data_IF_774989702356
#
_entry.id   IF_774989702356
#
_cell.length_a   1.000
_cell.length_b   1.000
_cell.length_c   1.000
_cell.angle_alpha   90.00
_cell.angle_beta   90.00
_cell.angle_gamma   90.00
#
_symmetry.space_group_name_H-M   'P 1'
#
loop_
_entity.id
_entity.type
_entity.pdbx_description
1 polymer ?
#
# COMPACT_ATOMS: atom_id res chain seq x y z
N UNK A 1 -13.79 5.01 -41.67
CA UNK A 1 -13.83 5.71 -40.37
C UNK A 1 -12.67 4.93 -39.42
N UNK A 2 -11.39 6.35 -38.81
CA UNK A 2 -10.48 5.36 -38.12
C UNK A 2 -9.63 6.49 -37.82
N UNK A 3 -10.35 8.02 -37.17
CA UNK A 3 -9.88 8.84 -37.33
C UNK A 3 -8.65 9.00 -36.14
N UNK A 4 -9.55 8.72 -35.00
CA UNK A 4 -8.53 9.28 -33.54
C UNK A 4 -8.24 7.64 -32.42
N UNK A 5 -7.87 6.90 -33.00
CA UNK A 5 -7.60 5.53 -32.71
C UNK A 5 -6.72 4.93 -31.63
N UNK A 6 -5.55 5.70 -31.83
CA UNK A 6 -4.48 5.34 -30.37
C UNK A 6 -3.59 7.19 -30.70
N UNK A 7 -3.45 8.04 -30.97
CA UNK A 7 -2.83 9.01 -30.79
C UNK A 7 -3.66 10.08 -30.04
N UNK A 8 -4.88 9.98 -30.46
CA UNK A 8 -5.59 10.70 -29.36
C UNK A 8 -5.79 10.20 -28.18
N UNK A 9 -5.69 9.05 -27.56
CA UNK A 9 -5.63 8.43 -26.39
C UNK A 9 -4.80 8.56 -25.72
N UNK A 10 -3.57 8.76 -26.47
CA UNK A 10 -2.19 9.24 -25.53
C UNK A 10 -1.79 9.99 -25.19
N UNK A 11 -2.73 11.48 -26.03
CA UNK A 11 -2.79 12.85 -25.59
C UNK A 11 -3.68 13.31 -24.96
N UNK A 12 -4.69 12.25 -25.05
CA UNK A 12 -5.71 12.61 -23.49
C UNK A 12 -4.69 12.10 -21.87
N UNK A 13 -4.25 10.89 -22.37
CA UNK A 13 -3.58 10.64 -21.43
C UNK A 13 -2.37 11.40 -20.62
N UNK A 14 -1.96 12.59 -21.85
CA UNK A 14 -1.06 13.40 -21.35
C UNK A 14 -1.54 14.12 -20.40
N UNK A 15 -2.47 15.00 -21.08
CA UNK A 15 -3.33 16.24 -20.66
C UNK A 15 -3.92 15.72 -19.22
N UNK A 16 -4.75 14.82 -19.29
CA UNK A 16 -4.73 14.61 -17.74
C UNK A 16 -3.55 14.18 -16.74
N UNK A 17 -2.33 13.87 -17.63
CA UNK A 17 -1.25 13.33 -16.34
C UNK A 17 -0.55 14.99 -16.05
N UNK A 18 -0.80 16.20 -17.38
CA UNK A 18 -0.18 17.10 -16.31
C UNK A 18 -1.56 18.26 -15.92
N UNK A 19 -2.55 18.28 -15.69
CA UNK A 19 -3.55 18.70 -15.34
C UNK A 19 -3.87 18.16 -13.44
N UNK A 20 -3.33 16.66 -13.57
CA UNK A 20 -3.38 16.08 -11.91
C UNK A 20 -2.10 16.44 -11.62
N UNK A 21 -0.56 16.93 -12.52
CA UNK A 21 0.54 16.59 -11.96
C UNK A 21 1.02 15.16 -11.37
N UNK A 22 2.44 14.60 -11.56
CA UNK A 22 3.19 13.74 -11.19
C UNK A 22 2.58 13.24 -9.26
N UNK A 23 2.31 14.68 -8.79
CA UNK A 23 2.28 14.04 -7.16
C UNK A 23 1.03 13.58 -7.10
N UNK A 24 -0.26 13.78 -7.39
CA UNK A 24 -1.10 13.65 -7.00
C UNK A 24 -2.30 12.26 -7.65
N UNK A 25 -1.59 12.40 -8.91
CA UNK A 25 -1.96 11.31 -9.80
C UNK A 25 -1.56 9.91 -8.84
N UNK A 26 -0.22 10.19 -9.15
CA UNK A 26 0.34 8.80 -8.42
C UNK A 26 -0.29 8.39 -6.59
N UNK A 27 -0.70 9.44 -5.64
CA UNK A 27 -1.38 8.99 -4.58
C UNK A 27 -2.58 8.67 -4.57
N UNK A 28 -2.88 8.79 -5.69
CA UNK A 28 -4.90 8.69 -5.94
C UNK A 28 -4.88 7.61 -6.38
N UNK A 29 -3.78 6.96 -7.32
CA UNK A 29 -3.51 5.21 -8.25
C UNK A 29 -3.39 4.61 -7.17
N UNK A 30 -2.22 4.99 -6.27
CA UNK A 30 -1.92 3.99 -5.09
C UNK A 30 -3.24 3.89 -4.31
N UNK A 31 -3.93 4.86 -3.68
CA UNK A 31 -4.92 4.20 -3.21
C UNK A 31 -6.29 3.41 -3.52
N UNK A 32 -6.43 3.79 -4.81
CA UNK A 32 -7.51 3.24 -6.20
C UNK A 32 -6.90 1.84 -6.67
N UNK A 33 -5.22 1.47 -6.77
CA UNK A 33 -4.97 0.10 -6.91
C UNK A 33 -4.44 -0.69 -5.69
N UNK A 34 -4.66 -0.08 -4.12
CA UNK A 34 -4.81 -0.94 -2.91
C UNK A 34 -6.40 -0.93 -2.87
N UNK A 35 -7.31 -0.62 -3.22
CA UNK A 35 -8.90 -0.60 -3.20
C UNK A 35 -8.78 -1.87 -4.06
N UNK A 36 -8.76 -1.81 -5.10
CA UNK A 36 -8.71 -2.89 -6.17
C UNK A 36 -8.16 -4.33 -5.79
N UNK A 37 -7.34 -4.38 -5.51
CA UNK A 37 -6.07 -5.29 -5.15
C UNK A 37 -6.43 -6.05 -3.92
N UNK A 38 -7.53 -5.25 -2.92
CA UNK A 38 -7.96 -6.27 -1.69
C UNK A 38 -9.42 -6.39 -2.04
N UNK A 39 -10.31 -6.12 -2.99
CA UNK A 39 -11.28 -6.56 -3.29
C UNK A 39 -11.20 -7.87 -4.89
N UNK A 40 -9.88 -7.67 -5.44
CA UNK A 40 -9.65 -9.17 -6.36
C UNK A 40 -9.33 -10.17 -5.35
N UNK A 41 -8.55 -9.29 -4.67
CA UNK A 41 -8.11 -10.74 -3.28
C UNK A 41 -9.20 -11.07 -2.29
N UNK A 42 -10.18 -10.84 -1.92
CA UNK A 42 -11.12 -10.80 -1.27
C UNK A 42 -12.69 -11.71 -2.08
N UNK A 43 -12.43 -11.45 -3.28
CA UNK A 43 -13.04 -12.39 -3.87
C UNK A 43 -11.92 -13.67 -4.39
N UNK A 44 -10.76 -13.51 -4.95
CA UNK A 44 -10.27 -14.83 -4.54
C UNK A 44 -9.58 -15.84 -3.83
N UNK A 45 -10.04 -15.37 -2.58
CA UNK A 45 -9.59 -16.08 -0.99
C UNK A 45 -11.06 -16.93 -0.85
N UNK A 46 -12.39 -16.77 -1.72
CA UNK A 46 -13.63 -17.27 -1.81
C UNK A 46 -12.87 -18.71 -2.41
N UNK A 47 -11.80 -19.07 -3.26
CA UNK A 47 -11.82 -19.49 -4.18
C UNK A 47 -10.28 -20.62 -3.81
N UNK A 48 -9.46 -20.18 -3.33
CA UNK A 48 -8.50 -20.42 -3.07
C UNK A 48 -7.51 -20.42 -1.67
N UNK A 49 -6.93 -21.07 -1.29
CA UNK A 49 -6.01 -21.28 0.38
C UNK A 49 -5.04 -20.40 -0.08
N UNK A 50 -4.82 -19.19 0.56
CA UNK A 50 -4.05 -18.04 0.77
C UNK A 50 -2.05 -18.80 0.64
N UNK A 51 -1.65 -18.56 -0.44
CA UNK A 51 -0.39 -18.91 0.03
C UNK A 51 0.06 -17.51 1.07
N UNK A 52 1.08 -18.06 1.70
CA UNK A 52 1.70 -16.81 3.13
C UNK A 52 2.34 -15.33 2.49
N UNK A 53 1.38 -13.99 2.70
CA UNK A 53 1.80 -13.24 2.37
C UNK A 53 3.30 -12.87 2.94
N UNK A 54 4.12 -12.83 2.31
CA UNK A 54 5.40 -12.08 2.73
C UNK A 54 5.45 -10.53 2.98
N UNK A 55 5.09 -10.29 4.37
CA UNK A 55 4.89 -8.85 5.36
C UNK A 55 6.46 -8.33 4.86
N UNK A 56 6.25 -7.35 4.09
CA UNK A 56 7.21 -6.85 3.46
C UNK A 56 7.56 -5.62 4.91
N UNK A 57 8.96 -6.81 5.24
CA UNK A 57 10.15 -7.01 6.59
C UNK A 57 10.95 -5.69 5.85
N UNK A 58 10.40 -4.59 5.85
CA UNK A 58 11.77 -3.13 5.01
C UNK A 58 11.77 -2.07 5.78
N UNK A 59 10.88 -1.15 6.91
CA UNK A 59 10.91 -0.53 7.79
C UNK A 59 11.00 -0.69 9.63
N UNK A 60 12.45 -0.72 9.39
CA UNK A 60 13.20 0.24 10.92
C UNK A 60 12.28 0.04 12.45
N UNK A 61 13.47 -1.59 12.81
CA UNK A 61 13.91 -1.10 14.20
C UNK A 61 14.43 0.25 14.33
N UNK A 62 14.45 0.94 15.39
CA UNK A 62 14.99 1.09 16.80
C UNK A 62 14.37 0.95 17.74
N UNK A 63 14.86 -0.28 18.36
CA UNK A 63 16.20 -0.56 19.82
C UNK A 63 15.36 1.26 20.45
N UNK A 64 13.92 0.70 21.12
CA UNK A 64 14.29 0.94 22.58
C UNK A 64 14.03 -0.26 23.73
N UNK A 65 15.23 -0.18 24.10
CA UNK A 65 15.89 -1.13 25.44
C UNK A 65 15.13 -0.77 26.36
N UNK A 66 15.16 -1.01 27.27
CA UNK A 66 14.41 -2.16 28.16
C UNK A 66 13.54 -1.23 29.58
N UNK A 67 12.27 -2.54 29.62
CA UNK A 67 11.77 -1.27 31.03
C UNK A 67 12.03 -1.41 32.53
N UNK A 68 12.01 -0.68 32.67
CA UNK A 68 12.57 -0.81 34.28
C UNK A 68 11.29 -1.20 35.16
N UNK A 69 11.48 -2.17 35.49
CA UNK A 69 10.39 -2.84 36.59
C UNK A 69 10.35 -2.31 37.72
N UNK A 70 9.65 -1.75 38.75
CA UNK A 70 9.73 -1.39 39.63
C UNK A 70 10.05 -2.76 40.01
N UNK A 71 10.94 -3.07 40.86
CA UNK A 71 11.19 -3.90 42.12
C UNK A 71 10.54 -3.93 42.84
N UNK A 72 9.44 -4.80 43.21
CA UNK A 72 8.95 -4.05 44.78
C UNK A 72 9.77 -4.73 45.85
N UNK A 73 10.51 -3.90 46.51
CA UNK A 73 11.41 -4.20 47.80
C UNK A 73 10.15 -5.25 48.58
N UNK A 74 11.03 -6.36 48.17
CA UNK A 74 10.25 -7.45 49.15
C UNK A 74 11.07 -8.45 49.80
N UNK A 75 11.02 -8.77 51.45
CA UNK A 75 11.88 -9.71 52.19
C UNK A 75 13.38 -9.02 52.26
N UNK A 76 13.25 -8.18 53.40
CA UNK A 76 14.11 -7.81 54.62
C UNK A 76 13.70 -7.42 55.77
N UNK A 77 13.01 -8.07 56.33
CA UNK A 77 13.12 -7.70 57.98
C UNK A 77 11.96 -9.27 58.53
#
# INVERSE_FOLDING_TARGET
MGGFSLIHWLILGVIVLLLFGKGRFSDMMGDVAKGLKSFKKGMADDDTPAPPMKHIEGQRTPEATPMPTPTSEQDKL
#
